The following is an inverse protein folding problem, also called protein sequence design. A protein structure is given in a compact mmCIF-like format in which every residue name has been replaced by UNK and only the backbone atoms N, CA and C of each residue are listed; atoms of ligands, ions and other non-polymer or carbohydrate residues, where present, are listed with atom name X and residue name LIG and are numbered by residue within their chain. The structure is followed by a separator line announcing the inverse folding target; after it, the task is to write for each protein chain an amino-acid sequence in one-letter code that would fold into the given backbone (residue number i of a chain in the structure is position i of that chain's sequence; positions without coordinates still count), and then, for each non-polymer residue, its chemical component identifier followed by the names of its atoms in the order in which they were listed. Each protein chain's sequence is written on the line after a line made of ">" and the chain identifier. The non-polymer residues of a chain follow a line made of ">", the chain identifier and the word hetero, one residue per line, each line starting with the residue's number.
data_IF_542521805557
#
_entry.id   IF_542521805557
#
_cell.length_a   1.000
_cell.length_b   1.000
_cell.length_c   1.000
_cell.angle_alpha   90.00
_cell.angle_beta   90.00
_cell.angle_gamma   90.00
#
_symmetry.space_group_name_H-M   'P 1'
#
loop_
_entity.id
_entity.type
_entity.pdbx_description
1 polymer ?
#
# COMPACT_ATOMS: atom_id res chain seq x y z
N UNK A 1 -2.46 74.98 -3.22
CA UNK A 1 -3.46 74.50 -3.41
C UNK A 1 -3.90 73.55 -2.33
N UNK A 2 -4.13 73.47 -1.18
CA UNK A 2 -5.53 73.49 -0.38
C UNK A 2 -6.23 72.57 -0.65
N UNK A 3 -5.67 71.59 0.80
CA UNK A 3 -6.99 70.88 1.57
C UNK A 3 -8.02 71.18 1.85
N UNK A 4 -9.01 70.52 1.62
CA UNK A 4 -10.04 70.23 2.81
C UNK A 4 -10.55 68.49 2.85
N UNK A 5 -10.20 68.38 4.38
CA UNK A 5 -11.40 67.60 5.68
C UNK A 5 -12.25 67.34 5.70
N UNK A 6 -12.69 65.83 5.61
CA UNK A 6 -13.43 65.18 6.59
C UNK A 6 -15.46 65.35 7.22
N UNK A 7 -15.88 64.63 7.70
CA UNK A 7 -15.85 63.44 8.70
C UNK A 7 -16.80 62.39 8.47
N UNK A 8 -16.03 61.89 9.80
CA UNK A 8 -17.03 60.77 10.53
C UNK A 8 -18.63 59.96 10.39
N UNK A 9 -18.28 59.15 10.66
CA UNK A 9 -19.48 58.58 11.07
C UNK A 9 -19.20 57.07 11.96
N UNK A 10 -19.25 56.91 13.05
CA UNK A 10 -19.10 55.71 14.05
C UNK A 10 -19.64 54.43 13.88
N UNK A 11 -19.63 53.53 14.68
CA UNK A 11 -20.09 52.47 14.72
C UNK A 11 -19.51 51.05 14.87
N UNK A 12 -19.55 50.42 16.25
CA UNK A 12 -19.46 49.29 16.88
C UNK A 12 -19.47 48.26 15.82
N UNK A 13 -18.36 46.92 16.56
CA UNK A 13 -19.22 46.12 17.30
C UNK A 13 -17.71 45.24 17.41
N UNK A 14 -17.47 45.09 18.66
CA UNK A 14 -16.27 44.21 19.23
C UNK A 14 -17.36 42.86 19.50
N UNK A 15 -16.63 42.11 18.88
CA UNK A 15 -16.94 40.61 19.78
C UNK A 15 -15.79 39.43 20.88
N UNK A 16 -16.68 39.05 21.62
CA UNK A 16 -15.32 39.13 22.46
C UNK A 16 -15.11 37.59 22.68
N UNK A 17 -14.13 37.65 23.25
CA UNK A 17 -12.91 36.13 23.60
C UNK A 17 -14.22 35.60 25.54
N UNK A 18 -14.31 34.33 24.87
CA UNK A 18 -15.22 33.80 25.82
C UNK A 18 -14.52 32.89 26.80
N UNK A 19 -14.26 33.50 28.24
CA UNK A 19 -13.21 32.33 28.85
C UNK A 19 -14.39 32.07 30.24
N UNK A 20 -13.94 30.71 29.95
CA UNK A 20 -14.86 29.33 30.78
C UNK A 20 -13.99 29.92 32.53
N UNK A 21 -15.24 29.74 32.73
CA UNK A 21 -14.98 30.25 34.79
C UNK A 21 -15.99 28.68 35.08
N UNK A 22 -14.82 27.72 35.77
CA UNK A 22 -15.81 26.37 36.63
C UNK A 22 -16.82 26.97 37.77
N UNK A 23 -17.65 26.31 37.31
CA UNK A 23 -18.87 26.64 37.99
C UNK A 23 -18.99 25.33 39.09
N UNK A 24 -18.88 25.94 40.29
CA UNK A 24 -18.95 25.16 41.29
C UNK A 24 -20.23 25.59 42.20
N UNK A 25 -20.97 23.87 42.27
CA UNK A 25 -22.18 23.77 42.26
C UNK A 25 -22.23 23.09 44.13
N UNK A 26 -22.86 24.41 44.71
CA UNK A 26 -22.48 23.44 46.41
C UNK A 26 -24.58 23.28 46.52
N UNK A 27 -25.30 22.44 46.51
CA UNK A 27 -26.39 22.39 46.74
C UNK A 27 -27.05 21.21 48.00
N UNK A 28 -26.48 21.20 48.98
CA UNK A 28 -27.77 20.96 50.10
C UNK A 28 -28.23 19.42 49.77
N UNK A 29 -27.56 18.96 51.09
CA UNK A 29 -28.11 17.51 51.67
C UNK A 29 -29.62 17.75 52.32
N UNK A 30 -30.17 17.23 51.33
CA UNK A 30 -32.04 17.50 51.55
C UNK A 30 -32.32 16.09 52.14
N UNK A 31 -32.78 15.63 53.30
CA UNK A 31 -32.81 14.15 54.03
C UNK A 31 -34.35 14.12 53.28
N UNK A 32 -34.18 13.03 52.65
CA UNK A 32 -36.01 12.03 52.46
C UNK A 32 -36.36 12.16 51.10
N UNK A 33 -35.67 10.94 50.78
CA UNK A 33 -36.28 10.58 49.56
C UNK A 33 -35.93 8.93 49.51
N UNK A 34 -36.69 8.15 50.59
CA UNK A 34 -37.08 6.40 50.42
C UNK A 34 -37.52 6.42 48.83
N UNK A 35 -36.99 5.70 48.14
CA UNK A 35 -36.76 5.11 47.00
C UNK A 35 -37.70 3.84 47.40
N UNK A 36 -38.89 3.94 47.18
CA UNK A 36 -39.83 2.69 47.15
C UNK A 36 -39.48 1.78 45.94
N UNK A 37 -38.70 0.45 46.06
CA UNK A 37 -38.65 -0.49 45.18
C UNK A 37 -40.06 -1.26 45.12
N UNK A 38 -40.48 -0.52 43.66
CA UNK A 38 -41.29 -1.63 43.03
C UNK A 38 -41.12 -3.13 42.54
N UNK A 39 -42.13 -3.90 43.69
CA UNK A 39 -42.14 -5.14 43.32
C UNK A 39 -43.20 -5.68 41.61
N UNK A 40 -42.96 -6.14 40.84
CA UNK A 40 -43.53 -6.60 39.68
C UNK A 40 -43.01 -6.06 38.39
N UNK A 41 -41.64 -5.86 38.31
CA UNK A 41 -41.09 -6.26 37.08
C UNK A 41 -41.15 -7.67 36.22
N UNK A 42 -42.26 -7.88 35.77
CA UNK A 42 -42.67 -9.45 34.73
C UNK A 42 -41.12 -10.00 34.28
N UNK A 43 -40.49 -11.10 34.54
CA UNK A 43 -39.33 -11.63 34.08
C UNK A 43 -39.75 -12.06 32.58
N UNK A 44 -39.71 -10.96 32.02
CA UNK A 44 -39.41 -11.31 30.07
C UNK A 44 -38.74 -12.14 29.59
N UNK A 45 -38.82 -13.63 29.57
CA UNK A 45 -37.96 -14.50 28.74
C UNK A 45 -36.62 -13.85 27.77
N UNK A 46 -35.99 -13.61 28.94
CA UNK A 46 -34.65 -13.59 29.17
C UNK A 46 -33.90 -14.57 27.29
N UNK A 47 -34.10 -14.42 26.32
CA UNK A 47 -34.05 -14.87 25.12
C UNK A 47 -32.24 -15.97 25.74
N UNK A 48 -32.88 -17.21 25.60
CA UNK A 48 -31.30 -18.16 26.26
C UNK A 48 -30.36 -17.40 25.54
N UNK A 49 -29.43 -18.09 26.17
CA UNK A 49 -27.89 -17.14 25.19
C UNK A 49 -27.63 -18.07 24.09
N UNK A 50 -28.13 -19.15 24.24
CA UNK A 50 -28.34 -20.33 23.06
C UNK A 50 -28.85 -19.48 21.60
N UNK A 51 -30.13 -19.35 22.08
CA UNK A 51 -30.69 -18.43 20.73
C UNK A 51 -30.07 -17.17 20.07
N UNK A 52 -29.28 -16.52 21.28
CA UNK A 52 -28.43 -15.27 20.57
C UNK A 52 -27.64 -15.46 20.30
N UNK A 53 -26.43 -16.76 20.31
CA UNK A 53 -25.44 -17.56 19.29
C UNK A 53 -26.21 -17.98 18.42
N UNK A 54 -27.23 -18.38 17.90
CA UNK A 54 -27.68 -18.94 17.23
C UNK A 54 -27.77 -17.80 15.92
N UNK A 55 -28.19 -16.88 16.16
CA UNK A 55 -28.99 -15.84 15.64
C UNK A 55 -27.61 -14.77 15.44
N UNK A 56 -26.67 -15.16 15.72
CA UNK A 56 -25.30 -14.36 15.27
C UNK A 56 -24.74 -14.83 14.50
N UNK A 57 -24.46 -16.60 14.54
CA UNK A 57 -23.58 -17.53 13.83
C UNK A 57 -24.69 -17.58 12.73
N UNK A 58 -25.79 -17.35 12.06
CA UNK A 58 -26.88 -17.19 10.74
C UNK A 58 -26.31 -15.90 10.16
N UNK A 59 -26.24 -14.95 10.96
CA UNK A 59 -26.04 -13.73 10.02
C UNK A 59 -24.70 -13.32 10.08
N UNK A 60 -23.59 -14.19 10.50
CA UNK A 60 -22.38 -13.56 9.77
C UNK A 60 -22.08 -14.53 8.72
N UNK A 61 -22.88 -16.10 8.66
CA UNK A 61 -22.79 -17.07 7.51
C UNK A 61 -23.53 -16.53 6.78
N UNK A 62 -24.59 -15.90 6.44
CA UNK A 62 -25.58 -14.86 5.79
C UNK A 62 -24.91 -13.96 4.67
N UNK A 63 -23.88 -12.73 5.44
CA UNK A 63 -23.13 -11.98 5.24
C UNK A 63 -22.55 -12.25 4.79
N UNK A 64 -21.49 -13.44 4.76
CA UNK A 64 -20.60 -14.09 3.88
C UNK A 64 -21.07 -14.94 2.86
N UNK A 65 -22.03 -15.26 2.65
CA UNK A 65 -22.43 -15.79 1.18
C UNK A 65 -23.14 -14.60 0.21
N UNK A 66 -23.71 -13.93 1.21
CA UNK A 66 -24.17 -12.55 0.09
C UNK A 66 -22.76 -11.79 -0.64
N UNK A 67 -21.74 -11.68 0.60
CA UNK A 67 -20.37 -11.05 -0.43
C UNK A 67 -19.88 -11.75 -1.76
N UNK A 68 -19.83 -13.63 -1.26
CA UNK A 68 -19.71 -14.00 -2.08
C UNK A 68 -20.10 -14.21 -3.67
N UNK A 69 -21.59 -14.24 -3.33
CA UNK A 69 -22.43 -13.67 -4.42
C UNK A 69 -22.35 -12.74 -4.59
N UNK A 70 -22.40 -11.14 -4.47
CA UNK A 70 -22.10 -9.98 -5.13
C UNK A 70 -20.59 -9.85 -5.85
N UNK A 71 -19.84 -10.70 -5.55
CA UNK A 71 -18.13 -10.89 -5.74
C UNK A 71 -18.10 -11.64 -7.25
N UNK A 72 -18.77 -13.23 -7.22
CA UNK A 72 -19.08 -13.80 -8.42
C UNK A 72 -20.12 -12.61 -9.36
N UNK A 73 -21.06 -12.29 -9.20
CA UNK A 73 -21.54 -11.13 -9.83
C UNK A 73 -20.95 -10.46 -10.46
N UNK A 74 -19.78 -9.29 -9.74
CA UNK A 74 -19.32 -8.30 -10.16
C UNK A 74 -17.98 -9.05 -11.33
N UNK A 75 -17.88 -10.47 -10.72
CA UNK A 75 -16.80 -11.00 -11.66
C UNK A 75 -17.59 -11.36 -13.54
N UNK A 76 -18.74 -12.04 -13.26
CA UNK A 76 -19.61 -12.75 -14.13
C UNK A 76 -19.75 -11.08 -15.07
N UNK A 77 -19.93 -10.00 -14.26
CA UNK A 77 -20.47 -8.65 -14.95
C UNK A 77 -19.32 -7.79 -15.66
N UNK A 78 -18.11 -8.09 -14.87
CA UNK A 78 -16.95 -7.85 -15.84
C UNK A 78 -16.85 -8.38 -17.46
N UNK A 79 -16.65 -9.98 -17.19
CA UNK A 79 -16.50 -10.36 -18.04
C UNK A 79 -17.70 -10.66 -19.22
N UNK A 80 -18.76 -10.48 -19.24
CA UNK A 80 -19.81 -10.09 -19.92
C UNK A 80 -19.83 -8.96 -20.89
N UNK A 81 -19.43 -7.66 -19.66
CA UNK A 81 -19.05 -6.55 -20.64
C UNK A 81 -17.65 -6.18 -21.68
N UNK A 82 -16.47 -7.35 -20.98
CA UNK A 82 -15.92 -7.35 -21.97
C UNK A 82 -16.16 -8.21 -23.07
N UNK A 83 -16.89 -8.92 -22.94
CA UNK A 83 -17.17 -9.88 -24.31
C UNK A 83 -18.09 -9.32 -24.65
N UNK A 84 -18.72 -8.26 -23.88
CA UNK A 84 -19.82 -7.50 -25.18
C UNK A 84 -19.14 -6.24 -26.02
N UNK A 85 -17.66 -6.02 -25.56
CA UNK A 85 -17.05 -5.07 -26.15
C UNK A 85 -15.68 -5.38 -27.33
N UNK A 86 -15.67 -6.91 -26.93
CA UNK A 86 -15.28 -7.24 -28.36
C UNK A 86 -16.22 -7.40 -29.46
N UNK A 87 -17.08 -7.94 -29.30
CA UNK A 87 -18.32 -8.16 -30.00
C UNK A 87 -19.27 -7.00 -30.82
N UNK A 88 -19.01 -5.67 -30.05
CA UNK A 88 -19.26 -4.51 -30.65
C UNK A 88 -18.51 -3.84 -31.85
N UNK A 89 -16.93 -4.66 -32.35
CA UNK A 89 -16.89 -3.86 -33.05
C UNK A 89 -16.15 -2.65 -32.89
N UNK A 90 -16.37 -1.82 -31.52
CA UNK A 90 -15.77 -0.65 -31.40
C UNK A 90 -13.87 -0.37 -31.40
N UNK A 91 -13.50 -1.20 -31.76
CA UNK A 91 -11.83 -1.75 -32.05
C UNK A 91 -11.41 -2.64 -33.67
N UNK A 92 -10.20 -1.85 -33.85
CA UNK A 92 -10.07 -3.21 -35.12
C UNK A 92 -10.10 -4.57 -34.72
N UNK A 93 -10.23 -5.32 -35.64
CA UNK A 93 -10.56 -6.67 -35.71
C UNK A 93 -9.73 -7.46 -35.07
N UNK A 94 -9.71 -7.67 -34.09
CA UNK A 94 -8.30 -8.44 -33.63
C UNK A 94 -7.83 -7.89 -32.42
N UNK A 95 -7.95 -6.92 -31.76
CA UNK A 95 -7.24 -5.99 -31.12
C UNK A 95 -7.91 -5.60 -29.15
N UNK A 96 -9.32 -6.48 -29.53
CA UNK A 96 -9.77 -6.98 -27.82
C UNK A 96 -9.97 -8.55 -28.28
N UNK A 97 -9.05 -9.13 -27.00
CA UNK A 97 -9.07 -10.22 -27.27
C UNK A 97 -10.40 -11.06 -26.66
N UNK A 98 -10.68 -12.35 -26.95
CA UNK A 98 -11.83 -12.83 -26.41
C UNK A 98 -11.24 -13.23 -25.22
N UNK A 99 -12.25 -13.23 -24.20
CA UNK A 99 -12.23 -13.59 -22.70
C UNK A 99 -11.92 -14.92 -22.82
N UNK A 100 -12.65 -15.49 -23.74
CA UNK A 100 -12.56 -17.23 -23.62
C UNK A 100 -11.63 -18.38 -24.81
N UNK A 101 -11.29 -17.46 -25.50
CA UNK A 101 -10.00 -17.71 -25.91
C UNK A 101 -8.63 -17.98 -25.02
N UNK A 102 -8.35 -17.06 -24.05
CA UNK A 102 -7.32 -16.99 -22.88
C UNK A 102 -6.98 -18.68 -22.26
N UNK A 103 -7.83 -19.18 -21.78
CA UNK A 103 -7.62 -20.52 -21.17
C UNK A 103 -6.88 -21.38 -22.31
N UNK A 104 -6.75 -21.56 -23.47
CA UNK A 104 -6.62 -22.38 -24.62
C UNK A 104 -5.16 -21.45 -24.79
N UNK A 105 -4.99 -20.32 -24.82
CA UNK A 105 -3.61 -19.57 -25.03
C UNK A 105 -2.78 -19.91 -24.14
N UNK A 106 -2.93 -19.71 -22.41
CA UNK A 106 -2.42 -20.16 -21.57
C UNK A 106 -1.48 -21.73 -21.88
N UNK A 107 -2.81 -23.00 -22.20
CA UNK A 107 -1.88 -23.95 -22.30
C UNK A 107 -1.37 -23.85 -23.43
N UNK A 108 -0.99 -23.47 -24.58
CA UNK A 108 -0.37 -23.52 -25.68
C UNK A 108 0.58 -22.54 -25.18
N UNK A 109 1.35 -21.53 -24.61
CA UNK A 109 2.45 -21.05 -24.29
C UNK A 109 2.73 -21.68 -22.94
N UNK A 110 1.90 -22.66 -22.19
CA UNK A 110 2.82 -23.20 -21.53
C UNK A 110 3.51 -24.04 -21.51
N UNK A 111 2.40 -25.13 -22.82
CA UNK A 111 3.14 -26.34 -23.47
C UNK A 111 4.40 -26.02 -24.29
N UNK A 112 4.27 -24.20 -24.96
CA UNK A 112 5.44 -23.68 -26.05
C UNK A 112 6.80 -23.90 -24.82
N UNK A 113 6.88 -24.09 -23.58
CA UNK A 113 8.19 -23.79 -22.43
C UNK A 113 7.93 -21.88 -22.74
N UNK A 114 7.60 -21.14 -23.66
CA UNK A 114 7.87 -19.87 -23.55
C UNK A 114 7.39 -18.89 -22.22
N UNK A 115 6.10 -19.60 -21.38
CA UNK A 115 5.73 -18.82 -20.52
C UNK A 115 6.32 -19.07 -19.23
N UNK A 116 7.14 -20.59 -18.98
CA UNK A 116 7.85 -20.71 -18.17
C UNK A 116 9.55 -19.91 -18.01
N UNK A 117 9.87 -20.18 -19.14
CA UNK A 117 10.57 -19.12 -19.31
C UNK A 117 10.83 -17.74 -19.33
N UNK A 118 10.15 -17.14 -19.82
CA UNK A 118 9.74 -16.05 -19.05
C UNK A 118 9.37 -15.57 -17.93
N UNK A 119 8.64 -16.77 -17.41
CA UNK A 119 8.17 -16.09 -15.47
C UNK A 119 9.66 -16.46 -14.95
N UNK A 120 10.78 -17.16 -15.50
CA UNK A 120 11.91 -17.71 -14.79
C UNK A 120 12.30 -16.49 -14.90
N UNK A 121 12.93 -15.82 -16.02
CA UNK A 121 13.78 -14.71 -16.40
C UNK A 121 13.12 -13.80 -15.30
N UNK A 122 11.88 -13.34 -15.58
CA UNK A 122 11.44 -11.89 -15.00
C UNK A 122 10.91 -12.20 -13.39
N UNK A 123 11.40 -13.34 -12.71
CA UNK A 123 11.02 -13.56 -11.43
C UNK A 123 13.16 -13.25 -10.99
N UNK A 124 13.98 -13.68 -11.90
CA UNK A 124 15.23 -13.11 -11.51
C UNK A 124 15.44 -11.47 -11.29
N UNK A 125 15.01 -10.55 -12.46
CA UNK A 125 14.71 -9.10 -12.42
C UNK A 125 13.75 -9.02 -11.20
N UNK A 126 12.98 -9.58 -10.75
CA UNK A 126 12.17 -8.80 -9.98
C UNK A 126 12.56 -9.16 -8.81
N UNK A 127 13.07 -10.07 -7.84
CA UNK A 127 13.89 -10.68 -7.09
C UNK A 127 15.02 -9.41 -6.83
N UNK A 128 15.86 -9.58 -7.19
CA UNK A 128 16.99 -8.80 -7.31
C UNK A 128 16.72 -7.10 -7.35
N UNK A 129 15.83 -6.75 -7.94
CA UNK A 129 15.61 -5.38 -8.12
C UNK A 129 14.92 -5.14 -6.77
N UNK A 130 14.08 -6.08 -6.22
CA UNK A 130 13.13 -5.29 -5.25
C UNK A 130 14.20 -5.88 -3.87
N UNK A 131 14.89 -6.82 -4.04
CA UNK A 131 16.15 -7.02 -2.99
C UNK A 131 16.98 -5.59 -2.85
N UNK A 132 17.59 -5.15 -3.64
CA UNK A 132 18.24 -4.18 -4.09
C UNK A 132 17.66 -3.03 -3.11
N UNK A 133 16.78 -2.47 -4.28
CA UNK A 133 15.63 -1.20 -4.09
C UNK A 133 15.44 -1.54 -2.35
N UNK A 134 14.73 -2.37 -2.18
CA UNK A 134 13.85 -2.32 -0.76
C UNK A 134 15.23 -2.11 0.40
N UNK A 135 16.48 -2.67 0.16
CA UNK A 135 17.50 -2.87 1.15
C UNK A 135 18.42 -1.53 1.02
N UNK A 136 18.96 -0.64 -0.16
CA UNK A 136 18.76 0.51 -0.26
C UNK A 136 18.19 1.64 0.36
N UNK A 137 16.93 1.34 0.09
CA UNK A 137 15.65 2.34 0.41
C UNK A 137 15.84 2.05 2.06
N UNK A 138 15.72 1.28 2.49
CA UNK A 138 15.65 1.02 4.03
C UNK A 138 16.92 1.48 4.73
N UNK A 139 17.91 1.20 4.41
CA UNK A 139 19.28 1.86 4.70
C UNK A 139 19.33 3.24 4.44
N UNK A 140 19.16 4.04 3.87
CA UNK A 140 19.21 5.32 3.34
C UNK A 140 18.08 5.84 4.36
N UNK A 141 16.69 5.26 4.48
CA UNK A 141 15.61 6.11 4.41
C UNK A 141 15.92 6.12 6.18
N UNK A 142 16.16 4.58 6.94
CA UNK A 142 16.77 4.64 8.59
C UNK A 142 17.75 6.01 8.30
N UNK A 143 19.29 6.02 7.84
CA UNK A 143 20.12 6.95 7.77
C UNK A 143 19.37 8.26 8.09
N UNK A 144 18.81 8.69 6.98
CA UNK A 144 18.48 10.10 6.46
C UNK A 144 17.15 10.49 8.14
N UNK A 145 16.28 9.74 8.32
CA UNK A 145 15.36 9.68 9.58
C UNK A 145 16.51 9.99 10.96
N UNK A 146 17.75 9.53 10.90
CA UNK A 146 18.22 9.24 12.13
C UNK A 146 19.37 10.84 12.38
N UNK A 147 19.34 10.95 11.44
CA UNK A 147 20.65 12.31 11.34
C UNK A 147 19.97 13.07 10.30
N UNK A 148 19.99 14.43 11.44
CA UNK A 148 19.61 15.86 10.42
C UNK A 148 21.00 16.37 9.24
N UNK A 149 21.92 15.93 9.33
CA UNK A 149 23.09 15.96 8.61
C UNK A 149 23.27 15.35 7.50
N UNK A 150 22.59 14.08 7.55
CA UNK A 150 22.24 13.47 6.08
C UNK A 150 21.30 14.20 5.61
N UNK A 151 19.99 13.99 6.48
CA UNK A 151 18.55 14.54 5.74
C UNK A 151 19.25 16.32 5.05
N UNK A 152 20.06 16.76 5.98
CA UNK A 152 20.27 18.28 5.37
C UNK A 152 21.11 17.84 4.34
N UNK A 153 21.93 17.24 4.04
CA UNK A 153 22.87 17.12 2.87
C UNK A 153 22.27 16.42 1.72
N UNK A 154 21.55 15.74 1.78
CA UNK A 154 20.10 14.69 0.70
C UNK A 154 19.16 15.61 0.17
N UNK A 155 18.46 16.30 1.27
CA UNK A 155 17.12 16.72 0.98
C UNK A 155 17.85 17.78 -0.18
N UNK A 156 18.11 17.58 -0.92
CA UNK A 156 18.32 18.33 -2.62
C UNK A 156 18.42 17.36 -3.62
N UNK A 157 19.22 16.65 -3.08
CA UNK A 157 19.23 15.32 -4.27
C UNK A 157 18.42 14.70 -4.39
N UNK A 158 17.10 14.13 -3.02
CA UNK A 158 15.98 13.38 -3.29
C UNK A 158 15.27 14.60 -3.37
N UNK A 159 15.27 15.63 -3.38
CA UNK A 159 14.15 16.60 -4.07
C UNK A 159 14.18 16.20 -5.68
N UNK A 160 15.49 16.32 -5.90
CA UNK A 160 15.36 16.52 -7.76
C UNK A 160 15.64 15.17 -8.70
N UNK A 161 15.70 14.07 -7.75
CA UNK A 161 15.50 12.44 -8.27
C UNK A 161 14.17 12.07 -8.06
N UNK A 162 13.91 12.59 -6.90
CA UNK A 162 11.98 11.94 -6.41
C UNK A 162 11.11 11.75 -7.65
N UNK A 163 11.00 13.14 -7.98
CA UNK A 163 10.24 13.30 -9.39
C UNK A 163 10.42 12.37 -10.52
N UNK A 164 11.76 11.71 -10.77
CA UNK A 164 12.14 10.75 -12.08
C UNK A 164 11.33 9.41 -11.97
N UNK A 165 10.69 9.47 -13.07
CA UNK A 165 9.93 7.91 -13.08
C UNK A 165 11.34 6.70 -13.38
N UNK A 166 10.72 5.84 -12.86
CA UNK A 166 11.86 4.64 -12.60
C UNK A 166 12.33 4.23 -14.12
N UNK A 167 11.39 4.53 -15.17
CA UNK A 167 11.42 4.10 -16.77
C UNK A 167 12.35 5.19 -17.52
N UNK A 168 12.79 6.22 -16.68
CA UNK A 168 13.35 7.24 -17.15
C UNK A 168 14.86 6.07 -16.99
N UNK A 169 14.74 5.91 -16.09
CA UNK A 169 16.48 5.21 -15.64
C UNK A 169 17.02 4.20 -16.78
N UNK A 170 15.78 3.27 -17.48
CA UNK A 170 16.16 2.79 -18.60
C UNK A 170 17.36 2.87 -19.51
N UNK A 171 17.49 4.17 -19.56
CA UNK A 171 18.40 5.02 -20.72
C UNK A 171 19.86 4.19 -20.33
N UNK A 172 20.04 4.72 -19.30
CA UNK A 172 21.11 4.69 -18.19
C UNK A 172 21.16 3.50 -18.20
N UNK A 173 20.73 2.31 -17.53
CA UNK A 173 20.59 0.67 -18.01
C UNK A 173 21.24 0.29 -18.85
N UNK A 174 21.03 0.82 -19.74
CA UNK A 174 21.23 0.01 -20.96
C UNK A 174 22.93 0.83 -21.26
N UNK A 175 22.91 2.18 -21.16
CA UNK A 175 24.54 2.83 -20.99
C UNK A 175 25.44 1.85 -20.44
N UNK A 176 25.03 1.64 -19.30
CA UNK A 176 25.98 0.78 -18.46
C UNK A 176 25.91 -0.66 -18.46
N UNK A 177 24.85 -0.87 -18.47
CA UNK A 177 24.75 -3.05 -17.96
C UNK A 177 24.30 -3.18 -19.73
N UNK A 178 24.10 -2.46 -20.64
CA UNK A 178 24.03 -3.17 -21.75
C UNK A 178 22.50 -3.52 -21.50
N UNK A 179 21.72 -4.19 -22.36
CA UNK A 179 20.75 -5.31 -22.86
C UNK A 179 21.22 -6.22 -21.84
N UNK A 180 20.82 -6.60 -20.45
CA UNK A 180 21.28 -7.45 -19.24
C UNK A 180 20.65 -7.38 -18.32
N UNK A 181 20.52 -8.69 -17.73
CA UNK A 181 19.43 -8.84 -15.97
C UNK A 181 20.08 -7.66 -14.80
N UNK A 182 21.03 -7.28 -15.33
CA UNK A 182 21.38 -6.40 -13.86
C UNK A 182 20.96 -5.25 -14.70
N UNK A 183 20.72 -4.76 -15.97
CA UNK A 183 20.28 -3.45 -16.66
C UNK A 183 18.41 -3.84 -15.92
N UNK A 184 18.12 -4.48 -16.37
CA UNK A 184 16.83 -4.77 -15.83
C UNK A 184 16.31 -4.64 -14.42
N UNK A 185 17.18 -5.40 -13.86
CA UNK A 185 17.31 -5.58 -12.02
C UNK A 185 17.35 -4.17 -11.58
N UNK A 186 17.90 -3.45 -12.19
CA UNK A 186 18.53 -1.68 -11.73
C UNK A 186 17.31 -0.75 -12.19
N UNK A 187 16.70 -0.82 -12.69
CA UNK A 187 15.49 -0.18 -13.18
C UNK A 187 14.37 -0.23 -12.31
N UNK A 188 13.89 -1.50 -11.42
CA UNK A 188 13.28 -2.25 -11.06
C UNK A 188 13.21 -2.07 -10.17
N UNK A 189 14.62 -1.89 -8.44
CA UNK A 189 15.51 -1.30 -7.86
C UNK A 189 15.15 0.29 -7.54
N UNK A 190 15.64 1.13 -8.79
CA UNK A 190 15.18 2.56 -8.58
C UNK A 190 13.25 2.80 -8.49
N UNK A 191 12.74 1.76 -8.92
CA UNK A 191 11.18 2.59 -8.38
C UNK A 191 11.27 2.01 -7.19
N UNK A 192 11.17 0.90 -6.69
CA UNK A 192 11.33 0.52 -5.44
C UNK A 192 12.28 0.67 -4.27
N UNK A 193 13.13 1.54 -4.26
CA UNK A 193 13.88 2.16 -3.60
C UNK A 193 13.23 3.51 -3.42
N UNK A 194 12.58 4.24 -4.14
CA UNK A 194 11.94 5.84 -3.54
C UNK A 194 10.75 5.37 -2.74
N UNK A 195 9.87 4.08 -2.97
CA UNK A 195 8.85 3.97 -2.03
C UNK A 195 9.35 3.30 -0.71
N UNK A 196 9.79 2.65 -0.79
CA UNK A 196 10.83 2.25 0.77
C UNK A 196 11.63 2.79 1.35
N UNK A 197 12.44 3.95 0.78
CA UNK A 197 13.11 5.01 1.61
C UNK A 197 11.99 6.10 2.12
N UNK A 198 10.71 6.54 1.30
CA UNK A 198 9.87 7.42 1.81
C UNK A 198 9.20 6.73 2.89
N UNK A 199 8.44 5.44 2.81
CA UNK A 199 7.81 4.64 3.98
C UNK A 199 8.91 4.76 5.08
N UNK A 200 9.91 4.23 4.98
CA UNK A 200 11.01 3.97 5.72
C UNK A 200 11.32 4.96 6.79
N UNK A 201 11.53 6.52 6.22
CA UNK A 201 12.12 7.66 6.83
C UNK A 201 11.09 8.28 7.35
N UNK A 202 9.58 8.25 6.53
CA UNK A 202 8.64 8.55 7.60
C UNK A 202 8.47 7.41 8.95
N UNK A 203 8.45 6.35 8.88
CA UNK A 203 8.24 5.03 9.87
C UNK A 203 8.96 5.22 11.42
N UNK A 204 10.23 5.93 10.24
CA UNK A 204 11.73 5.68 11.63
C UNK A 204 11.92 7.32 12.20
N UNK A 205 11.18 8.24 11.38
CA UNK A 205 10.98 9.80 11.88
C UNK A 205 9.52 9.70 12.74
N UNK A 206 8.67 9.14 12.67
CA UNK A 206 7.94 9.48 13.48
C UNK A 206 7.49 8.54 14.79
N UNK A 207 8.88 8.00 15.36
CA UNK A 207 8.73 7.38 16.62
C UNK A 207 9.07 8.40 17.81
N UNK A 208 7.85 7.97 18.33
CA UNK A 208 7.94 8.73 19.70
C UNK A 208 8.86 8.64 20.66
N UNK A 209 9.34 10.81 20.62
CA UNK A 209 10.61 10.78 21.65
C UNK A 209 10.89 10.60 23.03
N UNK A 210 9.32 9.75 23.68
CA UNK A 210 9.25 9.33 24.78
C UNK A 210 10.21 8.22 24.86
N UNK A 211 10.43 7.09 23.83
CA UNK A 211 10.84 6.13 23.51
C UNK A 211 11.91 5.65 23.87
N UNK A 212 12.62 7.18 23.37
CA UNK A 212 14.36 7.45 22.94
C UNK A 212 14.43 8.07 24.79
N UNK A 213 13.47 8.58 25.48
CA UNK A 213 13.91 9.03 27.20
C UNK A 213 13.93 7.60 27.66
N UNK A 214 13.04 6.83 27.54
CA UNK A 214 12.96 5.59 28.62
C UNK A 214 14.24 4.51 28.06
N UNK A 215 14.50 4.41 27.39
CA UNK A 215 16.32 3.90 26.75
C UNK A 215 17.15 4.34 26.99
N UNK A 216 17.14 5.84 27.01
CA UNK A 216 17.87 6.55 28.13
C UNK A 216 18.03 6.30 29.28
N UNK A 217 16.95 6.30 30.41
CA UNK A 217 16.55 5.85 31.82
C UNK A 217 17.09 4.40 32.12
N UNK A 218 16.97 3.48 31.00
CA UNK A 218 17.39 2.08 31.22
C UNK A 218 18.98 1.99 30.53
N UNK A 219 19.97 3.21 30.78
CA UNK A 219 21.44 3.10 30.38
C UNK A 219 21.60 2.38 28.80
N UNK A 220 20.34 2.37 27.92
CA UNK A 220 20.72 2.02 26.71
C UNK A 220 20.76 2.99 25.71
N UNK A 221 22.30 3.60 26.18
CA UNK A 221 22.61 4.87 25.18
C UNK A 221 23.56 4.66 23.70
N UNK A 222 23.46 3.43 23.52
CA UNK A 222 24.52 3.25 22.24
C UNK A 222 23.71 3.46 20.99
N UNK A 223 24.30 4.03 20.14
CA UNK A 223 23.60 4.54 18.69
C UNK A 223 22.26 3.25 18.15
N UNK A 224 23.29 1.89 17.94
CA UNK A 224 23.49 0.57 17.54
C UNK A 224 22.17 0.40 18.70
N UNK A 225 22.18 -0.08 19.89
CA UNK A 225 21.41 -0.07 20.75
C UNK A 225 20.10 0.39 20.82
N UNK A 226 19.52 1.51 20.78
CA UNK A 226 18.76 2.35 20.13
C UNK A 226 18.12 2.35 18.56
N UNK A 227 18.85 2.13 17.68
CA UNK A 227 18.09 1.66 16.52
C UNK A 227 17.79 0.33 16.33
N UNK A 228 18.11 -0.92 17.21
CA UNK A 228 18.17 -2.46 17.32
C UNK A 228 16.42 -2.36 18.09
N UNK A 229 16.75 -1.79 19.24
CA UNK A 229 15.80 -1.62 20.29
C UNK A 229 14.33 -0.63 20.44
N UNK A 230 14.84 0.03 19.81
CA UNK A 230 13.65 0.82 20.05
C UNK A 230 13.10 1.41 18.31
N UNK A 231 13.64 2.28 17.60
CA UNK A 231 13.95 2.67 16.53
C UNK A 231 12.76 1.56 15.35
N UNK A 232 13.83 0.43 15.22
CA UNK A 232 13.45 -0.58 14.60
C UNK A 232 12.49 -1.29 14.65
N UNK A 233 11.96 -1.39 15.87
CA UNK A 233 10.84 -2.11 16.35
C UNK A 233 9.29 -1.35 16.57
N UNK A 234 9.75 -0.02 16.40
CA UNK A 234 8.43 1.00 16.71
C UNK A 234 8.05 1.40 15.20
N UNK A 235 9.42 1.20 14.59
CA UNK A 235 9.12 2.02 12.48
C UNK A 235 8.76 0.28 12.04
N UNK A 236 8.82 -0.68 11.82
CA UNK A 236 9.01 -1.80 11.42
C UNK A 236 7.24 -2.11 10.70
N UNK A 237 6.19 -1.73 11.54
CA UNK A 237 5.17 -2.29 10.85
C UNK A 237 4.54 -0.99 9.62
N UNK A 238 5.44 0.68 10.11
CA UNK A 238 5.58 1.32 8.70
C UNK A 238 6.30 1.02 7.53
N UNK A 239 7.77 0.01 8.15
CA UNK A 239 8.56 0.03 6.84
C UNK A 239 8.21 -1.10 6.22
N UNK A 240 7.37 -2.32 7.16
CA UNK A 240 6.98 -3.63 6.36
C UNK A 240 5.67 -3.19 5.58
N UNK A 241 4.59 -2.25 5.69
CA UNK A 241 4.11 -1.11 4.98
C UNK A 241 4.63 -1.02 3.95
N UNK A 242 5.69 -0.24 3.83
CA UNK A 242 6.52 0.20 2.52
C UNK A 242 6.82 -0.87 1.78
N UNK A 243 7.52 -1.67 2.27
CA UNK A 243 7.73 -3.11 1.77
C UNK A 243 6.75 -3.77 0.61
N UNK A 244 5.62 -3.65 1.01
CA UNK A 244 4.15 -4.17 0.49
C UNK A 244 4.01 -3.41 -0.55
N UNK A 245 4.37 -1.74 -0.37
CA UNK A 245 3.75 -1.00 -1.21
C UNK A 245 4.80 -1.63 -2.84
N UNK A 246 6.37 -1.47 -2.12
CA UNK A 246 7.54 -1.80 -3.01
C UNK A 246 7.39 -3.25 -3.72
N UNK A 247 6.59 -3.97 -3.50
CA UNK A 247 6.28 -5.71 -4.06
C UNK A 247 5.84 -4.57 -5.45
N UNK A 248 4.07 -3.95 -4.85
CA UNK A 248 3.51 -3.69 -6.85
C UNK A 248 4.24 -2.48 -7.22
N UNK A 249 5.15 -2.06 -6.73
CA UNK A 249 6.16 -0.75 -7.46
C UNK A 249 7.10 -1.58 -8.54
N UNK A 250 7.48 -2.45 -8.33
CA UNK A 250 8.79 -3.75 -8.81
C UNK A 250 8.36 -4.26 -10.19
N UNK A 251 6.90 -4.46 -9.70
CA UNK A 251 6.05 -5.26 -11.05
C UNK A 251 5.88 -4.52 -11.99
N UNK A 252 5.43 -2.85 -11.99
CA UNK A 252 5.60 -1.90 -12.70
C UNK A 252 6.41 -1.88 -13.64
N UNK A 253 7.71 -1.39 -12.73
CA UNK A 253 9.05 -1.26 -13.43
C UNK A 253 9.11 -2.38 -14.21
N UNK A 254 9.20 -3.38 -14.01
CA UNK A 254 9.54 -4.74 -14.34
C UNK A 254 9.03 -4.72 -15.76
N UNK A 255 8.23 -5.13 -16.20
CA UNK A 255 7.61 -4.43 -16.95
C UNK A 255 7.67 -3.59 -18.09
N UNK A 256 8.30 -2.31 -17.66
CA UNK A 256 9.04 -1.47 -18.42
C UNK A 256 10.73 -1.39 -19.15
N UNK A 257 11.03 -2.49 -17.84
CA UNK A 257 12.34 -2.70 -18.06
C UNK A 257 12.44 -3.86 -18.71
N UNK A 258 11.27 -4.51 -19.07
CA UNK A 258 11.43 -5.95 -20.04
C UNK A 258 11.12 -5.46 -21.56
N UNK A 259 10.51 -4.85 -21.65
CA UNK A 259 9.88 -4.04 -22.86
C UNK A 259 11.01 -4.10 -23.92
N UNK A 260 12.18 -3.37 -23.51
CA UNK A 260 12.97 -2.77 -24.42
C UNK A 260 14.04 -4.14 -24.97
N UNK A 261 13.70 -5.41 -24.67
CA UNK A 261 14.30 -6.33 -25.28
C UNK A 261 15.21 -7.34 -24.58
N UNK A 262 14.49 -7.28 -23.25
CA UNK A 262 15.39 -8.39 -22.09
C UNK A 262 14.56 -9.69 -22.35
N UNK A 263 14.95 -10.76 -21.89
CA UNK A 263 13.86 -11.99 -21.67
C UNK A 263 13.23 -11.88 -20.95
N UNK A 264 11.66 -12.02 -20.80
CA UNK A 264 10.88 -12.46 -20.04
C UNK A 264 9.55 -11.89 -19.94
N UNK A 265 8.41 -11.91 -19.33
CA UNK A 265 6.84 -11.76 -19.29
C UNK A 265 6.66 -10.45 -20.24
N UNK A 266 7.20 -9.12 -20.03
CA UNK A 266 7.67 -7.78 -20.75
C UNK A 266 8.17 -8.01 -22.06
N UNK A 267 8.82 -8.20 -22.39
CA UNK A 267 9.44 -8.78 -23.94
C UNK A 267 8.51 -9.76 -24.69
N UNK A 268 7.91 -11.07 -24.04
CA UNK A 268 6.86 -11.55 -25.00
C UNK A 268 5.58 -11.44 -24.98
N UNK A 269 4.67 -9.96 -23.88
CA UNK A 269 4.66 -9.23 -24.52
C UNK A 269 4.34 -8.36 -25.72
N UNK A 270 5.24 -7.70 -25.38
CA UNK A 270 5.86 -6.92 -26.77
C UNK A 270 6.08 -7.73 -28.35
N UNK A 271 6.57 -9.20 -28.15
CA UNK A 271 6.47 -9.71 -29.29
C UNK A 271 5.24 -10.30 -29.74
N UNK A 272 4.37 -10.62 -28.71
CA UNK A 272 3.19 -10.81 -29.27
C UNK A 272 2.55 -9.39 -29.50
N UNK A 273 2.51 -8.56 -28.94
CA UNK A 273 1.83 -7.03 -29.86
C UNK A 273 2.04 -6.76 -31.24
N UNK A 274 3.44 -6.82 -31.15
CA UNK A 274 3.91 -6.91 -32.34
C UNK A 274 3.31 -7.42 -33.98
N UNK A 275 2.87 -8.97 -33.42
CA UNK A 275 1.87 -9.59 -34.54
C UNK A 275 0.59 -9.51 -34.12
N UNK A 276 -0.03 -8.89 -33.30
CA UNK A 276 -1.60 -8.71 -33.17
C UNK A 276 -2.09 -9.50 -32.28
N UNK A 277 -1.40 -10.52 -31.62
CA UNK A 277 -1.91 -11.29 -30.27
C UNK A 277 -1.88 -11.56 -29.45
N UNK A 278 -2.65 -9.84 -28.95
CA UNK A 278 -3.57 -9.55 -28.13
C UNK A 278 -4.01 -10.58 -27.30
N UNK A 279 -4.82 -11.79 -26.82
CA UNK A 279 -4.55 -12.90 -26.47
C UNK A 279 -3.47 -13.41 -26.29
N UNK A 280 -2.34 -13.72 -26.50
CA UNK A 280 -1.30 -13.93 -25.60
C UNK A 280 -0.57 -12.40 -25.12
N UNK A 281 -1.27 -11.35 -25.26
CA UNK A 281 -1.06 -10.19 -24.03
C UNK A 281 -1.67 -10.23 -23.16
N UNK A 282 -3.03 -10.58 -22.93
CA UNK A 282 -3.73 -10.94 -21.98
C UNK A 282 -3.36 -11.63 -20.71
N UNK A 283 -3.00 -13.04 -21.73
CA UNK A 283 -2.37 -14.16 -21.07
C UNK A 283 -1.19 -13.69 -20.28
N UNK A 284 -0.40 -12.93 -20.46
CA UNK A 284 0.80 -12.63 -19.68
C UNK A 284 0.25 -11.49 -18.79
N UNK A 285 -0.39 -10.52 -19.00
CA UNK A 285 -1.28 -9.95 -17.85
C UNK A 285 -1.83 -10.17 -17.11
N UNK A 286 -2.66 -11.24 -16.71
CA UNK A 286 -2.81 -12.57 -15.65
C UNK A 286 -1.19 -13.04 -15.23
N UNK A 287 -0.98 -13.53 -15.84
CA UNK A 287 0.24 -14.07 -15.18
C UNK A 287 1.06 -13.12 -14.16
N UNK A 288 1.08 -11.93 -14.55
CA UNK A 288 1.54 -10.68 -13.83
C UNK A 288 0.91 -10.38 -12.48
N UNK A 289 -0.30 -10.56 -13.20
CA UNK A 289 -1.38 -10.56 -11.63
C UNK A 289 -0.77 -11.51 -10.84
N UNK A 290 -1.05 -12.38 -11.53
CA UNK A 290 -0.99 -13.84 -10.32
C UNK A 290 0.37 -13.92 -9.50
N UNK A 291 1.69 -13.65 -10.42
CA UNK A 291 3.02 -13.30 -9.67
C UNK A 291 2.92 -11.72 -8.21
N UNK A 292 2.15 -10.99 -8.94
CA UNK A 292 1.84 -10.07 -7.93
C UNK A 292 0.76 -10.51 -6.62
N UNK A 293 -0.36 -11.55 -6.95
CA UNK A 293 -0.78 -11.97 -5.58
C UNK A 293 -0.21 -12.82 -5.08
N UNK A 294 0.63 -13.98 -5.45
CA UNK A 294 1.60 -14.88 -4.78
C UNK A 294 2.87 -14.02 -3.56
N UNK A 295 3.22 -13.45 -4.63
CA UNK A 295 4.50 -12.53 -3.73
C UNK A 295 3.61 -11.30 -2.67
N UNK A 296 2.80 -10.77 -2.74
CA UNK A 296 1.91 -10.15 -1.16
C UNK A 296 1.22 -10.91 -0.60
N UNK A 297 0.97 -12.57 -0.74
CA UNK A 297 0.79 -13.29 0.00
C UNK A 297 1.54 -13.86 0.60
N UNK A 298 2.80 -14.32 -0.09
CA UNK A 298 4.04 -14.38 0.97
C UNK A 298 4.23 -13.64 1.74
N UNK A 299 4.73 -12.11 1.13
CA UNK A 299 4.81 -11.04 2.37
C UNK A 299 3.84 -10.99 3.76
N UNK A 300 2.44 -10.72 3.27
CA UNK A 300 1.55 -11.07 4.44
C UNK A 300 1.93 -11.84 5.28
N UNK A 301 2.22 -13.00 4.66
CA UNK A 301 2.64 -14.42 5.57
C UNK A 301 4.10 -13.96 6.72
N UNK A 302 4.51 -13.85 5.76
CA UNK A 302 5.95 -13.10 6.55
C UNK A 302 5.64 -11.97 7.27
N UNK A 303 5.22 -11.19 7.39
CA UNK A 303 4.67 -9.68 8.12
C UNK A 303 3.81 -10.34 9.22
N UNK A 304 3.23 -11.54 9.30
CA UNK A 304 2.52 -11.83 10.50
C UNK A 304 3.67 -12.63 11.30
N UNK A 305 4.58 -13.44 10.84
CA UNK A 305 5.37 -14.18 11.81
C UNK A 305 6.43 -13.21 12.00
N UNK A 306 6.69 -11.94 11.33
CA UNK A 306 7.84 -11.20 11.74
C UNK A 306 6.90 -10.17 13.06
N UNK A 307 5.83 -10.09 12.66
CA UNK A 307 5.26 -8.80 13.44
C UNK A 307 4.43 -10.10 14.88
N UNK A 308 4.83 -11.10 14.96
CA UNK A 308 3.93 -11.82 16.28
C UNK A 308 3.66 -10.78 17.79
N UNK A 309 4.23 -9.85 17.91
CA UNK A 309 4.26 -9.28 19.28
C UNK A 309 3.69 -8.00 18.81
N UNK A 310 2.84 -7.64 17.80
CA UNK A 310 2.48 -6.45 17.84
C UNK A 310 0.77 -7.22 17.82
N UNK A 311 -0.05 -6.69 18.39
CA UNK A 311 -1.37 -6.93 18.13
C UNK A 311 -2.07 -6.25 16.90
N UNK A 312 -2.73 -6.87 16.07
CA UNK A 312 -3.24 -6.18 15.19
C UNK A 312 -4.58 -6.24 15.34
#
# INVERSE_FOLDING_TARGET
>A
MTLPTDPAVDGELLSPVRRLTPQRNDQGLGTGQVLALRPDVPIRQVPSVVSLLSRQVARTTARRSGRALLSLLGLVAFVAIWKLAQDSGLGRRGTIPDPFAIPRAILVEWRSGRMTSAIESSLVHYAWGLLMGTGLGFALGIATALSETLDSLLGWVIRLLRPIPPLAWVIFAIAWFRISHEGAAFVISIGVFWVNYFATYSAAGSVDPKYYELARAFQQDGPVKRLLGVTLPASAPGILAGARTGIGSALMALIAAELIGMPGIGQEMNVAAGIGDYTTVAVYMLVISLIYTLSDAAFVRLQKQVMQWHPS
#
